data_IF_580367957407
#
_entry.id   IF_580367957407
#
_cell.length_a   1.000
_cell.length_b   1.000
_cell.length_c   1.000
_cell.angle_alpha   90.00
_cell.angle_beta   90.00
_cell.angle_gamma   90.00
#
_symmetry.space_group_name_H-M   'P 1'
#
loop_
_entity.id
_entity.type
_entity.pdbx_description
1 polymer ?
#
# COMPACT_ATOMS: atom_id res chain seq x y z
N UNK A 1 41.73 -9.58 -19.86
CA UNK A 1 40.38 -9.70 -18.88
C UNK A 1 41.04 -8.68 -17.92
N UNK A 2 42.44 -8.59 -17.44
CA UNK A 2 42.84 -7.92 -16.30
C UNK A 2 43.45 -6.08 -16.54
N UNK A 3 43.49 -6.13 -17.75
CA UNK A 3 43.77 -4.59 -18.35
C UNK A 3 42.10 -4.09 -18.37
N UNK A 4 41.53 -4.45 -18.93
CA UNK A 4 39.76 -3.31 -18.01
C UNK A 4 39.56 -3.12 -17.20
N UNK A 5 40.43 -3.91 -16.08
CA UNK A 5 39.69 -3.62 -14.51
C UNK A 5 40.78 -2.68 -14.02
N UNK A 6 42.20 -2.64 -14.34
CA UNK A 6 42.97 -1.82 -14.24
C UNK A 6 42.45 0.16 -15.04
N UNK A 7 42.18 -0.41 -16.21
CA UNK A 7 41.57 0.80 -16.67
C UNK A 7 40.64 1.57 -16.06
N UNK A 8 39.31 0.46 -15.24
CA UNK A 8 38.76 1.38 -14.86
C UNK A 8 38.96 1.71 -13.47
N UNK A 9 39.75 1.58 -12.74
CA UNK A 9 40.37 1.68 -11.04
C UNK A 9 40.79 3.23 -11.63
N UNK A 10 41.50 3.48 -12.60
CA UNK A 10 42.32 5.01 -13.11
C UNK A 10 41.61 5.84 -13.43
N UNK A 11 40.40 5.68 -14.34
CA UNK A 11 38.93 6.59 -14.68
C UNK A 11 38.47 6.92 -13.25
N UNK A 12 38.38 5.93 -12.45
CA UNK A 12 37.42 6.29 -11.42
C UNK A 12 38.54 7.08 -10.78
N UNK A 13 39.71 7.20 -10.14
CA UNK A 13 40.46 8.39 -9.59
C UNK A 13 40.18 9.96 -10.17
N UNK A 14 39.48 10.45 -11.09
CA UNK A 14 39.16 11.07 -11.36
C UNK A 14 37.79 12.04 -11.11
N UNK A 15 36.95 10.85 -10.60
CA UNK A 15 35.38 10.87 -10.57
C UNK A 15 35.55 10.93 -8.75
N UNK A 16 34.18 12.18 -8.72
CA UNK A 16 33.73 12.15 -7.45
C UNK A 16 32.83 11.32 -7.21
N UNK A 17 31.66 10.74 -7.99
CA UNK A 17 30.53 9.79 -8.14
C UNK A 17 30.32 9.16 -8.67
N UNK A 18 29.32 8.28 -8.94
CA UNK A 18 29.20 7.04 -10.28
C UNK A 18 28.28 6.39 -9.92
N UNK A 19 27.34 6.47 -11.23
CA UNK A 19 26.21 5.39 -10.99
C UNK A 19 26.90 4.12 -11.84
N UNK A 20 26.22 2.48 -11.55
CA UNK A 20 26.35 1.45 -12.31
C UNK A 20 26.25 1.68 -13.73
N UNK A 21 25.49 2.37 -14.10
CA UNK A 21 24.66 2.70 -15.58
C UNK A 21 25.78 3.73 -16.17
N UNK A 22 26.35 4.67 -15.24
CA UNK A 22 27.18 5.76 -16.33
C UNK A 22 28.67 4.70 -16.59
N UNK A 23 28.79 3.66 -15.07
CA UNK A 23 30.26 3.19 -15.52
C UNK A 23 30.02 2.14 -16.54
N UNK A 24 28.64 1.18 -16.84
CA UNK A 24 28.97 0.65 -17.72
C UNK A 24 28.48 1.22 -18.93
N UNK A 25 28.18 2.09 -19.18
CA UNK A 25 27.97 2.83 -20.61
C UNK A 25 29.30 3.59 -21.28
N UNK A 26 30.41 3.75 -19.85
CA UNK A 26 31.72 4.03 -20.11
C UNK A 26 32.68 2.70 -20.61
N UNK A 27 32.57 2.33 -20.43
CA UNK A 27 33.16 0.79 -20.27
C UNK A 27 32.46 0.02 -21.55
N UNK A 28 31.63 0.02 -22.14
CA UNK A 28 30.73 -0.93 -22.52
C UNK A 28 30.87 -2.10 -22.34
N UNK A 29 30.41 -2.75 -21.00
CA UNK A 29 29.88 -3.32 -19.88
C UNK A 29 28.65 -4.06 -19.26
N UNK A 30 28.06 -4.83 -19.04
CA UNK A 30 26.73 -4.97 -18.20
C UNK A 30 26.51 -4.27 -16.90
N UNK A 31 25.86 -3.70 -16.85
CA UNK A 31 25.25 -3.02 -15.30
C UNK A 31 25.64 -3.48 -14.17
N UNK A 32 24.98 -4.85 -14.21
CA UNK A 32 25.56 -6.26 -12.96
C UNK A 32 26.86 -6.03 -12.77
N UNK A 33 27.77 -5.86 -13.79
CA UNK A 33 29.11 -6.17 -13.94
C UNK A 33 29.75 -4.58 -13.56
N UNK A 34 29.61 -3.80 -13.75
CA UNK A 34 29.62 -2.48 -13.20
C UNK A 34 29.30 -2.28 -11.62
N UNK A 35 28.18 -3.23 -11.41
CA UNK A 35 27.68 -2.53 -10.34
C UNK A 35 28.44 -3.41 -9.34
N UNK A 36 29.35 -5.08 -9.70
CA UNK A 36 29.87 -6.03 -8.87
C UNK A 36 31.27 -5.34 -8.61
N UNK A 37 31.53 -4.29 -9.44
CA UNK A 37 32.93 -3.97 -9.54
C UNK A 37 32.79 -2.62 -8.40
N UNK A 38 31.75 -1.75 -8.34
CA UNK A 38 31.37 -0.90 -7.53
C UNK A 38 31.19 -1.40 -5.87
N UNK A 39 30.23 -2.54 -6.03
CA UNK A 39 30.24 -3.43 -4.85
C UNK A 39 31.68 -3.50 -4.25
N UNK A 40 32.60 -4.34 -4.86
CA UNK A 40 34.23 -4.79 -4.74
C UNK A 40 34.79 -3.82 -4.09
N UNK A 41 34.65 -2.35 -4.76
CA UNK A 41 35.22 -1.33 -4.42
C UNK A 41 34.77 -0.57 -2.71
N UNK A 42 33.67 -0.92 -2.38
CA UNK A 42 32.74 -0.92 -1.08
C UNK A 42 33.49 -1.81 -0.50
N UNK A 43 33.67 -3.48 -0.47
CA UNK A 43 34.18 -3.76 0.42
C UNK A 43 35.19 -3.67 0.95
N UNK A 44 36.34 -3.30 -0.04
CA UNK A 44 37.25 -2.62 0.17
C UNK A 44 38.01 -1.46 0.23
N UNK A 45 36.68 -0.65 0.78
CA UNK A 45 36.94 0.49 1.74
C UNK A 45 37.39 1.52 0.76
N UNK A 46 37.30 1.60 -0.77
CA UNK A 46 37.55 2.39 -1.87
C UNK A 46 36.41 2.91 -2.27
N UNK A 47 35.35 2.77 -1.59
CA UNK A 47 34.08 3.45 -2.00
C UNK A 47 33.09 3.64 -1.17
N UNK A 48 32.19 4.40 -1.15
CA UNK A 48 30.87 4.95 -0.64
C UNK A 48 30.03 4.64 -1.27
N UNK A 49 28.77 3.83 -0.34
CA UNK A 49 27.24 3.62 -1.22
C UNK A 49 26.58 4.62 -0.70
N UNK A 50 25.64 5.16 -1.59
CA UNK A 50 24.54 6.53 -0.96
C UNK A 50 23.45 6.09 -1.89
N UNK A 51 22.36 6.31 -1.22
CA UNK A 51 20.62 6.20 -1.95
C UNK A 51 20.46 7.93 -2.32
N UNK A 52 20.58 8.05 -3.74
CA UNK A 52 19.96 9.55 -4.22
C UNK A 52 18.59 9.98 -4.03
N UNK A 53 18.19 11.01 -4.42
CA UNK A 53 16.54 11.56 -4.57
C UNK A 53 15.99 11.05 -5.14
N UNK A 54 16.58 9.99 -6.55
CA UNK A 54 16.22 9.48 -7.25
C UNK A 54 15.52 7.88 -7.32
N UNK A 55 15.77 7.62 -5.68
CA UNK A 55 16.44 6.22 -5.69
C UNK A 55 17.55 5.49 -6.14
N UNK A 56 18.16 5.97 -7.02
CA UNK A 56 19.30 5.40 -7.61
C UNK A 56 20.71 5.53 -7.08
N UNK A 57 21.28 4.54 -6.63
CA UNK A 57 22.37 3.97 -6.17
C UNK A 57 23.55 4.41 -6.29
N UNK A 58 24.47 5.54 -5.69
CA UNK A 58 25.55 6.34 -6.06
C UNK A 58 26.46 6.18 -5.14
N UNK A 59 27.68 5.70 -5.84
CA UNK A 59 28.85 5.26 -5.40
C UNK A 59 29.84 6.75 -5.69
N UNK A 60 30.23 6.87 -3.36
CA UNK A 60 31.70 8.02 -4.27
C UNK A 60 32.84 7.65 -4.09
N UNK A 61 33.34 7.73 -4.91
CA UNK A 61 34.71 7.41 -4.84
C UNK A 61 35.87 7.83 -3.74
N UNK A 62 36.47 6.89 -3.05
CA UNK A 62 37.35 7.95 -1.68
C UNK A 62 39.21 7.79 -2.83
N UNK A 63 39.10 9.15 -3.28
CA UNK A 63 40.25 8.72 -4.19
C UNK A 63 41.88 8.64 -3.27
N UNK A 64 41.88 9.25 -2.15
CA UNK A 64 43.42 9.09 -1.03
C UNK A 64 43.23 7.45 -1.20
N UNK A 65 42.23 7.00 -0.67
CA UNK A 65 42.24 5.75 -0.51
C UNK A 65 42.31 4.67 -1.99
N UNK A 66 41.91 4.80 -3.11
CA UNK A 66 41.56 4.35 -4.34
C UNK A 66 43.45 4.39 -4.63
N UNK A 67 43.85 5.79 -4.91
CA UNK A 67 45.31 6.22 -4.97
C UNK A 67 46.72 5.12 -4.18
N UNK A 68 46.24 4.83 -2.92
CA UNK A 68 47.24 4.19 -2.43
C UNK A 68 46.73 2.58 -2.49
N UNK A 69 45.28 2.56 -2.66
CA UNK A 69 44.96 0.63 -3.46
C UNK A 69 46.41 0.97 -4.67
N UNK A 70 46.35 1.54 -5.65
CA UNK A 70 46.62 1.39 -6.58
C UNK A 70 48.46 1.51 -6.71
N UNK A 71 48.72 2.04 -5.56
CA UNK A 71 50.18 2.12 -5.28
C UNK A 71 50.57 1.08 -4.80
N UNK A 72 49.90 0.43 -4.12
CA UNK A 72 49.95 -0.55 -3.02
C UNK A 72 49.92 -2.03 -4.27
N UNK A 73 49.42 -1.92 -5.63
CA UNK A 73 49.10 -2.96 -6.37
C UNK A 73 48.05 -3.87 -6.40
N UNK A 74 47.01 -3.04 -5.46
CA UNK A 74 45.54 -3.78 -4.66
C UNK A 74 45.07 -4.66 -6.54
N UNK A 75 44.35 -5.49 -5.82
CA UNK A 75 43.58 -6.04 -7.03
C UNK A 75 42.19 -6.33 -6.67
N UNK A 76 40.98 -5.80 -7.64
CA UNK A 76 39.65 -5.66 -7.01
C UNK A 76 39.44 -7.33 -7.19
N UNK A 77 38.74 -8.31 -6.26
CA UNK A 77 38.56 -9.52 -6.78
C UNK A 77 36.76 -9.16 -7.05
N UNK A 78 36.24 -9.33 -8.09
CA UNK A 78 34.93 -9.21 -8.24
C UNK A 78 34.26 -10.50 -8.60
N UNK A 79 33.60 -10.51 -7.21
CA UNK A 79 32.93 -11.81 -7.50
C UNK A 79 31.76 -12.50 -7.97
N UNK A 80 32.28 -12.94 -9.23
CA UNK A 80 31.16 -13.43 -10.35
C UNK A 80 30.34 -14.52 -10.08
N UNK A 81 29.65 -13.73 -8.89
CA UNK A 81 28.23 -14.29 -9.51
C UNK A 81 26.97 -14.76 -10.74
N UNK A 82 27.82 -15.70 -11.00
CA UNK A 82 27.12 -16.83 -11.97
C UNK A 82 25.64 -16.50 -11.38
N UNK A 83 24.60 -16.43 -12.50
CA UNK A 83 23.44 -16.56 -11.55
C UNK A 83 23.00 -18.03 -10.98
N UNK A 84 23.57 -18.02 -9.63
CA UNK A 84 23.25 -19.77 -9.42
C UNK A 84 21.84 -20.24 -9.30
N UNK A 85 22.13 -21.40 -10.87
CA UNK A 85 21.42 -22.05 -11.28
C UNK A 85 21.05 -23.24 -10.26
N UNK A 86 20.50 -22.93 -9.10
CA UNK A 86 20.07 -23.99 -8.03
C UNK A 86 19.80 -24.99 -8.60
N UNK A 87 19.92 -25.72 -9.36
CA UNK A 87 18.99 -27.25 -9.38
C UNK A 87 17.95 -27.90 -8.29
N UNK A 88 18.26 -27.56 -7.20
CA UNK A 88 17.77 -27.92 -6.22
C UNK A 88 16.63 -27.30 -5.37
N UNK A 89 16.39 -25.86 -5.81
CA UNK A 89 15.56 -24.97 -5.55
C UNK A 89 14.12 -25.55 -5.62
N UNK A 90 13.38 -26.72 -6.56
CA UNK A 90 12.33 -26.81 -6.66
C UNK A 90 11.96 -28.31 -6.11
N UNK A 91 12.66 -28.75 -5.47
CA UNK A 91 12.52 -30.17 -4.84
C UNK A 91 12.19 -29.74 -3.00
N UNK A 92 12.76 -28.42 -2.71
CA UNK A 92 12.75 -27.61 -1.05
C UNK A 92 11.50 -26.35 -1.40
N UNK A 93 10.88 -26.46 -2.77
CA UNK A 93 10.34 -25.29 -3.18
C UNK A 93 9.03 -26.86 -2.82
N UNK A 94 8.99 -28.13 -3.45
CA UNK A 94 7.74 -29.39 -2.82
C UNK A 94 7.90 -29.59 -1.45
N UNK A 95 9.11 -29.55 -0.59
CA UNK A 95 8.91 -30.23 0.51
C UNK A 95 8.56 -29.56 1.64
N UNK A 96 8.54 -27.59 1.28
CA UNK A 96 8.32 -26.64 1.85
C UNK A 96 6.59 -26.89 1.54
N UNK A 97 6.01 -26.76 0.48
CA UNK A 97 4.59 -26.60 0.00
C UNK A 97 3.94 -27.72 1.25
N UNK A 98 4.53 -29.15 0.87
CA UNK A 98 3.70 -30.15 1.82
C UNK A 98 3.93 -29.83 2.99
N UNK A 99 4.40 -29.39 3.77
CA UNK A 99 3.98 -29.34 4.77
C UNK A 99 3.59 -28.02 5.72
N UNK A 100 3.78 -27.05 4.61
CA UNK A 100 3.37 -25.93 4.90
C UNK A 100 2.00 -25.72 4.98
N UNK A 101 1.64 -26.23 3.28
CA UNK A 101 -0.26 -26.49 3.05
C UNK A 101 -0.97 -27.14 4.30
N UNK A 102 -0.54 -27.83 5.07
CA UNK A 102 -1.51 -28.41 5.97
C UNK A 102 -1.83 -27.86 7.12
N UNK A 103 -0.46 -27.20 7.46
CA UNK A 103 -0.05 -25.92 8.96
C UNK A 103 -0.84 -24.97 8.14
N UNK A 104 -0.86 -24.39 7.16
CA UNK A 104 -1.80 -23.49 6.91
C UNK A 104 -3.60 -23.58 6.79
N UNK A 105 -3.54 -24.59 6.24
CA UNK A 105 -4.98 -25.36 6.16
C UNK A 105 -5.27 -25.57 7.29
N UNK A 106 -4.51 -25.54 8.10
CA UNK A 106 -5.27 -26.03 9.82
C UNK A 106 -5.31 -24.68 11.00
N UNK A 107 -4.41 -23.67 10.52
CA UNK A 107 -4.39 -22.31 10.97
C UNK A 107 -5.71 -21.52 10.26
N UNK A 108 -5.56 -21.83 9.13
CA UNK A 108 -7.30 -21.33 8.38
C UNK A 108 -8.61 -21.56 8.77
N UNK A 109 -8.10 -22.92 9.27
CA UNK A 109 -9.40 -23.76 10.03
C UNK A 109 -10.14 -22.89 11.46
N UNK A 110 -8.47 -22.48 12.33
CA UNK A 110 -8.42 -21.96 13.15
C UNK A 110 -8.72 -20.42 13.46
N UNK A 111 -8.58 -20.05 12.60
CA UNK A 111 -8.71 -18.70 12.07
C UNK A 111 -10.39 -18.09 12.22
N UNK A 112 -11.14 -19.37 11.52
CA UNK A 112 -12.42 -18.94 11.33
C UNK A 112 -13.62 -18.81 12.47
N UNK A 113 -12.63 -18.66 13.89
CA UNK A 113 -13.74 -18.68 15.35
C UNK A 113 -13.67 -17.02 15.07
N UNK A 114 -14.79 -16.25 14.15
CA UNK A 114 -15.65 -14.78 14.83
C UNK A 114 -16.68 -15.07 15.28
N UNK A 115 -16.57 -15.10 16.78
CA UNK A 115 -17.49 -14.93 17.32
C UNK A 115 -18.39 -13.49 17.18
N UNK A 116 -19.32 -13.93 15.98
CA UNK A 116 -20.78 -13.18 15.60
C UNK A 116 -21.29 -12.17 17.01
N UNK A 117 -20.66 -11.18 17.46
CA UNK A 117 -20.91 -9.77 17.76
C UNK A 117 -22.35 -9.49 18.06
N UNK A 118 -23.41 -10.21 19.10
CA UNK A 118 -24.68 -10.31 18.56
C UNK A 118 -25.27 -8.84 18.26
N UNK A 119 -25.34 -8.23 16.80
CA UNK A 119 -25.85 -6.87 16.70
C UNK A 119 -26.94 -6.60 17.19
N UNK A 120 -27.17 -5.29 18.17
CA UNK A 120 -29.18 -4.79 18.54
C UNK A 120 -29.09 -3.69 17.42
N UNK A 121 -30.01 -4.52 16.45
CA UNK A 121 -30.29 -3.65 15.11
C UNK A 121 -31.85 -2.66 15.89
N UNK A 122 -32.49 -3.20 16.81
CA UNK A 122 -33.30 -2.51 17.48
C UNK A 122 -33.24 -1.21 18.70
N UNK A 123 -31.74 -0.86 19.21
CA UNK A 123 -31.63 -0.24 19.79
C UNK A 123 -30.09 0.31 18.83
N UNK A 124 -30.07 0.77 17.90
CA UNK A 124 -28.88 1.15 17.44
C UNK A 124 -29.46 2.42 16.53
N UNK A 125 -29.14 3.91 17.42
CA UNK A 125 -29.45 4.81 16.78
C UNK A 125 -28.35 4.76 15.35
N UNK A 126 -27.41 5.05 15.22
CA UNK A 126 -26.03 4.76 14.39
C UNK A 126 -26.79 4.11 13.35
N UNK A 127 -27.25 2.90 13.21
CA UNK A 127 -27.23 1.96 12.22
C UNK A 127 -28.85 2.45 11.22
N UNK A 128 -29.63 2.83 12.59
CA UNK A 128 -30.84 3.15 11.96
C UNK A 128 -30.93 4.60 11.35
N UNK A 129 -29.56 5.47 11.17
CA UNK A 129 -29.73 6.50 10.99
C UNK A 129 -28.90 6.38 9.45
N UNK A 130 -27.80 5.45 9.58
CA UNK A 130 -26.81 5.11 8.38
C UNK A 130 -28.11 4.07 7.10
N UNK A 131 -28.89 3.51 7.83
CA UNK A 131 -30.17 3.21 6.94
C UNK A 131 -30.69 3.77 6.57
N UNK A 132 -31.33 5.23 7.01
CA UNK A 132 -32.32 6.14 6.94
C UNK A 132 -31.72 7.06 5.99
N UNK A 133 -30.06 7.27 5.98
CA UNK A 133 -29.53 8.51 4.78
C UNK A 133 -29.45 7.61 3.61
N UNK A 134 -29.39 6.45 3.79
CA UNK A 134 -29.16 5.09 2.49
C UNK A 134 -30.47 5.45 1.30
N UNK A 135 -31.47 5.62 1.85
CA UNK A 135 -33.17 5.48 1.78
C UNK A 135 -32.92 6.66 1.25
N UNK A 136 -32.63 7.61 1.78
CA UNK A 136 -33.26 9.59 1.29
C UNK A 136 -32.22 9.27 0.24
N UNK A 137 -30.59 9.50 0.13
CA UNK A 137 -30.07 9.64 -0.53
C UNK A 137 -30.66 9.26 -2.13
N UNK A 138 -31.51 7.90 -2.18
CA UNK A 138 -31.98 7.29 -3.59
C UNK A 138 -32.96 8.04 -4.10
N UNK A 139 -34.23 8.75 -2.95
CA UNK A 139 -35.18 9.95 -3.65
C UNK A 139 -34.81 11.14 -4.24
N UNK A 140 -33.24 11.48 -3.93
CA UNK A 140 -32.97 12.45 -4.81
C UNK A 140 -32.65 12.86 -6.09
N UNK A 141 -32.79 14.07 -6.72
CA UNK A 141 -32.25 14.10 -8.03
C UNK A 141 -30.83 14.34 -8.67
N UNK A 142 -30.25 13.94 -7.39
CA UNK A 142 -28.55 13.78 -7.69
C UNK A 142 -27.53 13.33 -6.70
N UNK A 143 -27.88 12.09 -6.17
CA UNK A 143 -27.81 11.18 -5.17
C UNK A 143 -26.78 11.35 -4.60
N UNK A 144 -25.68 11.78 -5.76
CA UNK A 144 -23.89 11.57 -5.58
C UNK A 144 -23.80 12.97 -4.94
N UNK A 145 -24.42 14.09 -5.25
CA UNK A 145 -24.13 15.38 -4.40
C UNK A 145 -24.53 15.31 -3.15
N UNK A 146 -25.31 14.40 -2.13
CA UNK A 146 -25.87 14.27 -1.03
C UNK A 146 -24.68 14.32 -0.24
N UNK A 147 -24.96 15.37 1.00
CA UNK A 147 -23.82 15.40 2.41
C UNK A 147 -25.16 15.29 3.11
N UNK A 148 -24.82 14.94 4.32
CA UNK A 148 -26.04 14.38 5.96
C UNK A 148 -24.98 14.63 6.70
N UNK A 149 -25.63 15.45 7.92
CA UNK A 149 -24.86 15.64 8.90
C UNK A 149 -24.55 14.40 9.56
N UNK A 150 -23.52 14.17 10.81
CA UNK A 150 -23.15 13.24 11.51
C UNK A 150 -24.48 12.42 12.88
N UNK A 151 -24.73 11.54 12.87
CA UNK A 151 -25.81 11.06 13.32
C UNK A 151 -25.98 11.83 14.89
N UNK A 152 -25.17 12.36 15.74
CA UNK A 152 -24.94 12.92 16.96
C UNK A 152 -25.79 14.24 16.79
N UNK A 153 -25.33 14.88 15.35
CA UNK A 153 -25.94 16.33 15.03
C UNK A 153 -27.50 16.34 14.49
N UNK A 154 -28.20 15.05 15.15
CA UNK A 154 -29.66 14.89 14.68
C UNK A 154 -30.31 14.70 15.58
N UNK A 155 -31.85 14.57 15.07
CA UNK A 155 -32.59 14.31 16.35
C UNK A 155 -32.90 13.20 15.79
N UNK A 156 -33.05 12.01 16.87
CA UNK A 156 -33.42 10.66 16.74
C UNK A 156 -34.24 10.32 17.90
N UNK A 157 -35.24 9.30 17.70
CA UNK A 157 -36.27 9.16 18.47
C UNK A 157 -36.93 7.85 18.39
N UNK A 158 -36.98 6.81 19.63
CA UNK A 158 -37.71 5.71 19.16
C UNK A 158 -38.71 5.76 18.81
N UNK A 159 -39.41 5.19 17.96
CA UNK A 159 -40.67 4.97 17.77
C UNK A 159 -41.50 3.59 18.50
N UNK A 160 -41.09 2.73 18.68
CA UNK A 160 -41.69 1.19 18.59
C UNK A 160 -41.62 0.64 17.85
N UNK A 161 -41.63 -1.02 18.20
CA UNK A 161 -41.69 -1.82 17.25
C UNK A 161 -40.64 -1.55 16.53
N UNK A 162 -39.36 -1.97 16.99
CA UNK A 162 -37.85 -1.99 16.08
C UNK A 162 -37.71 -0.98 15.49
N UNK A 163 -38.10 0.57 15.37
CA UNK A 163 -38.64 1.60 14.57
C UNK A 163 -37.81 2.75 15.30
N UNK A 164 -37.01 3.88 14.56
CA UNK A 164 -36.80 5.10 14.69
C UNK A 164 -36.97 6.04 14.22
N UNK A 165 -37.77 7.10 14.24
CA UNK A 165 -38.11 8.63 13.99
C UNK A 165 -36.89 9.66 14.16
N UNK A 166 -36.25 9.94 12.73
CA UNK A 166 -35.24 10.67 12.16
C UNK A 166 -35.75 11.84 11.42
N UNK A 167 -34.80 12.74 12.36
CA UNK A 167 -35.48 14.63 12.02
C UNK A 167 -33.98 15.03 12.15
N UNK A 168 -33.67 15.86 10.36
CA UNK A 168 -32.39 15.61 9.85
C UNK A 168 -32.34 16.45 8.46
N UNK A 169 -31.25 16.31 8.42
CA UNK A 169 -31.54 17.36 6.64
C UNK A 169 -30.65 16.98 5.99
N UNK A 170 -30.65 17.47 4.64
CA UNK A 170 -29.65 16.79 3.78
C UNK A 170 -29.09 18.07 3.01
N UNK A 171 -28.14 18.14 1.86
CA UNK A 171 -27.26 19.24 0.96
C UNK A 171 -27.49 18.26 0.32
N UNK A 172 -27.83 18.60 -0.94
CA UNK A 172 -28.27 18.55 -2.24
C UNK A 172 -28.60 19.00 -3.65
N UNK A 173 -27.67 18.79 -4.71
CA UNK A 173 -27.76 19.61 -6.07
C UNK A 173 -29.33 19.22 -5.95
N UNK A 174 -30.23 20.24 -6.83
CA UNK A 174 -31.31 20.13 -7.30
C UNK A 174 -30.94 19.99 -8.73
N UNK A 175 -32.47 19.82 -9.87
CA UNK A 175 -32.32 19.77 -10.94
C UNK A 175 -32.18 20.90 -12.15
N UNK A 176 -31.23 21.65 -11.07
CA UNK A 176 -30.59 23.40 -11.74
C UNK A 176 -28.93 23.11 -11.50
N UNK A 177 -28.54 22.19 -10.45
CA UNK A 177 -27.64 22.04 -9.96
C UNK A 177 -27.12 22.94 -8.84
N UNK A 178 -28.25 23.70 -8.34
CA UNK A 178 -27.83 24.45 -7.40
C UNK A 178 -28.05 23.60 -5.96
N UNK A 179 -26.80 23.49 -5.35
CA UNK A 179 -26.81 23.22 -3.99
C UNK A 179 -27.72 23.87 -2.90
N UNK A 180 -28.75 22.45 -2.16
CA UNK A 180 -30.18 23.08 -1.67
C UNK A 180 -29.54 22.38 -0.14
N UNK A 181 -29.91 22.96 0.73
CA UNK A 181 -30.27 22.29 2.31
C UNK A 181 -31.62 21.64 2.31
N UNK A 182 -32.22 21.09 2.54
CA UNK A 182 -33.60 20.23 2.77
C UNK A 182 -33.48 19.62 4.15
N UNK A 183 -34.72 19.90 5.12
CA UNK A 183 -34.67 19.42 6.26
C UNK A 183 -35.37 17.74 5.89
N UNK A 184 -35.54 17.00 6.37
CA UNK A 184 -36.75 15.97 6.01
C UNK A 184 -37.15 15.07 7.75
N UNK A 185 -37.98 14.54 7.57
CA UNK A 185 -38.39 13.75 8.68
C UNK A 185 -38.92 11.91 8.31
N UNK A 186 -38.46 11.28 8.76
CA UNK A 186 -38.67 9.83 8.16
C UNK A 186 -38.50 8.76 9.31
N UNK A 187 -39.32 7.86 9.07
CA UNK A 187 -39.32 6.49 10.37
C UNK A 187 -38.94 5.53 9.40
N UNK A 188 -38.04 5.01 10.23
CA UNK A 188 -37.47 3.43 9.59
C UNK A 188 -37.59 2.06 10.59
N UNK A 189 -38.12 1.09 10.65
CA UNK A 189 -38.25 0.18 11.30
C UNK A 189 -37.04 -1.04 10.82
N UNK A 190 -36.51 -1.98 11.66
CA UNK A 190 -35.96 -2.93 11.19
C UNK A 190 -36.84 -4.31 11.31
N UNK A 191 -36.62 -5.35 10.29
CA UNK A 191 -37.29 -6.31 9.89
C UNK A 191 -36.32 -7.73 9.82
N UNK A 192 -36.49 -8.08 11.21
CA UNK A 192 -36.06 -9.17 11.46
C UNK A 192 -35.88 -10.76 10.08
N UNK A 193 -36.90 -10.63 9.21
CA UNK A 193 -37.12 -11.62 8.19
C UNK A 193 -36.28 -11.28 7.47
N UNK A 194 -36.38 -10.05 6.90
CA UNK A 194 -35.40 -9.66 5.78
C UNK A 194 -33.53 -8.80 5.96
N UNK A 195 -33.58 -8.84 7.56
CA UNK A 195 -32.45 -8.54 8.14
C UNK A 195 -32.00 -7.01 7.84
N UNK A 196 -33.33 -6.36 7.58
CA UNK A 196 -32.98 -4.64 7.03
C UNK A 196 -33.55 -4.09 7.22
N UNK A 197 -33.49 -2.61 7.18
CA UNK A 197 -34.76 -1.68 7.74
C UNK A 197 -35.31 -1.30 6.21
N UNK A 198 -36.27 -1.16 6.44
CA UNK A 198 -37.60 -0.76 5.61
C UNK A 198 -38.25 0.81 6.30
N UNK A 199 -38.08 1.94 4.89
CA UNK A 199 -38.60 3.25 4.75
C UNK A 199 -40.30 2.96 5.39
N UNK A 200 -40.63 3.40 6.73
CA UNK A 200 -42.23 3.47 6.51
C UNK A 200 -42.72 4.72 6.41
N UNK A 201 -42.13 6.05 6.37
CA UNK A 201 -42.64 7.32 5.67
C UNK A 201 -41.38 8.10 5.61
N UNK A 202 -41.37 9.13 4.85
CA UNK A 202 -40.40 9.95 4.54
C UNK A 202 -41.55 11.47 3.90
N UNK A 203 -40.94 12.52 4.91
CA UNK A 203 -41.38 13.46 4.83
C UNK A 203 -40.48 14.84 4.01
N UNK A 204 -40.00 15.40 3.08
CA UNK A 204 -39.28 17.02 3.37
C UNK A 204 -40.21 18.21 3.54
N UNK A 205 -39.90 18.96 4.83
CA UNK A 205 -40.37 20.10 5.14
C UNK A 205 -39.86 20.99 4.11
#
# INVERSE_FOLDING_TARGET
>A
MLECESNILYFLLNIEKITPEELALSFDIDTNKASSILLSMTKNNLAIIRLGDDDKVIYFIKNKSLEKFLIDGGKLYIENNEPSNSSNSFLYTFIFILIAAPLFYLFLTFISGDKKKEIDYCNSEERAYLASTNMIRNTLKSPSSAKFPHYTEVEIYPAGQCSFQIKSYVDAKNGFGAMIRKPYLTVVTYDEKTQSYLQKSLNFE
#
